data_IF_934476736443
#
_entry.id   IF_934476736443
#
_cell.length_a   1.000
_cell.length_b   1.000
_cell.length_c   1.000
_cell.angle_alpha   90.00
_cell.angle_beta   90.00
_cell.angle_gamma   90.00
#
_symmetry.space_group_name_H-M   'P 1'
#
loop_
_entity.id
_entity.type
_entity.pdbx_description
1 polymer ?
#
# COMPACT_ATOMS: atom_id res chain seq x y z
N UNK A 1 -1.60 -4.44 17.52
CA UNK A 1 -1.19 -3.92 16.12
C UNK A 1 -1.45 -3.01 15.41
N UNK A 2 -0.74 -2.26 14.60
CA UNK A 2 -0.99 -0.72 13.38
C UNK A 2 -0.77 -1.63 12.33
N UNK A 3 -1.97 -0.80 11.22
CA UNK A 3 -1.84 -1.01 10.25
C UNK A 3 -1.78 -0.04 9.28
N UNK A 4 -0.74 0.42 8.55
CA UNK A 4 -0.84 1.54 7.64
C UNK A 4 -1.71 0.95 6.13
N UNK A 5 -2.56 1.26 5.61
CA UNK A 5 -3.30 1.36 4.25
C UNK A 5 -2.97 2.57 3.15
N UNK A 6 -3.03 1.87 2.35
CA UNK A 6 -2.69 2.72 0.85
C UNK A 6 -3.73 2.55 -0.60
N UNK A 7 -4.06 3.49 -1.35
CA UNK A 7 -4.95 3.61 -2.04
C UNK A 7 -4.21 4.27 -3.36
N UNK A 8 -3.82 3.51 -4.40
CA UNK A 8 -3.24 3.83 -4.93
C UNK A 8 -3.71 3.93 -6.76
N UNK A 9 -3.47 4.26 -7.69
CA UNK A 9 -4.14 4.83 -9.21
C UNK A 9 -2.61 4.35 -9.86
N UNK A 10 -2.67 3.34 -10.45
CA UNK A 10 -1.73 2.52 -11.52
C UNK A 10 -2.52 2.21 -12.40
N UNK A 11 -1.19 3.32 -13.46
CA UNK A 11 -1.70 2.73 -15.04
C UNK A 11 -1.70 1.05 -15.28
N UNK A 12 -2.29 0.73 -16.33
CA UNK A 12 -3.03 -1.00 -16.33
C UNK A 12 -1.74 -1.33 -17.34
N UNK A 13 -1.32 -0.62 -17.85
CA UNK A 13 -0.28 -1.00 -18.83
C UNK A 13 1.62 -1.23 -18.62
N UNK A 14 1.65 -0.59 -16.55
CA UNK A 14 2.58 -0.35 -16.21
C UNK A 14 2.58 -1.41 -14.88
N UNK A 15 1.43 -2.48 -14.56
CA UNK A 15 1.27 -3.45 -13.83
C UNK A 15 2.45 -3.83 -13.65
N UNK A 16 3.50 -4.66 -14.61
CA UNK A 16 4.44 -5.36 -14.06
C UNK A 16 5.67 -4.57 -13.76
N UNK A 17 5.77 -3.08 -13.63
CA UNK A 17 6.77 -2.14 -13.05
C UNK A 17 6.04 -2.15 -11.78
N UNK A 18 5.07 -2.34 -11.69
CA UNK A 18 4.60 -2.02 -10.10
C UNK A 18 4.38 -3.13 -9.55
N UNK A 19 4.35 -4.07 -9.74
CA UNK A 19 4.35 -5.53 -9.24
C UNK A 19 6.13 -5.45 -8.99
N UNK A 20 6.86 -5.18 -9.71
CA UNK A 20 8.53 -5.25 -8.94
C UNK A 20 8.64 -4.01 -8.04
N UNK A 21 8.19 -3.55 -8.47
CA UNK A 21 8.75 -2.34 -7.06
C UNK A 21 7.48 -2.16 -5.65
N UNK A 22 6.55 -3.25 -6.16
CA UNK A 22 5.78 -3.64 -4.56
C UNK A 22 6.51 -4.56 -3.97
N UNK A 23 7.52 -5.76 -4.96
CA UNK A 23 7.67 -6.50 -4.45
C UNK A 23 9.21 -6.41 -3.65
N UNK A 24 10.13 -5.09 -3.80
CA UNK A 24 10.79 -4.69 -3.44
C UNK A 24 10.87 -4.27 -1.87
N UNK A 25 9.69 -3.22 -1.91
CA UNK A 25 8.91 -2.65 -1.22
C UNK A 25 8.69 -3.87 0.76
N UNK A 26 7.91 -4.90 -0.37
CA UNK A 26 7.42 -6.00 0.59
C UNK A 26 8.90 -6.75 1.61
N UNK A 27 9.49 -6.81 0.82
CA UNK A 27 11.08 -7.48 1.09
C UNK A 27 11.71 -6.85 2.46
N UNK A 28 12.01 -5.36 2.05
CA UNK A 28 12.09 -4.43 2.59
C UNK A 28 11.34 -4.47 4.10
N UNK A 29 10.35 -4.14 3.95
CA UNK A 29 9.29 -4.48 5.05
C UNK A 29 9.21 -5.47 5.94
N UNK A 30 9.01 -6.16 5.41
CA UNK A 30 9.17 -7.44 6.17
C UNK A 30 10.63 -7.51 7.06
N UNK A 31 12.16 -7.58 6.42
CA UNK A 31 12.87 -6.93 6.67
C UNK A 31 12.94 -6.54 8.14
N UNK A 32 12.24 -4.83 8.56
CA UNK A 32 11.81 -3.74 9.20
C UNK A 32 10.93 -4.20 10.10
N UNK A 33 10.17 -5.70 9.93
CA UNK A 33 9.40 -6.02 11.09
C UNK A 33 7.96 -5.90 10.51
N UNK A 34 7.21 -6.03 9.35
CA UNK A 34 6.06 -6.23 8.79
C UNK A 34 5.43 -7.49 9.23
N UNK A 35 4.49 -7.77 9.75
CA UNK A 35 3.62 -9.06 10.10
C UNK A 35 3.55 -9.62 8.60
N UNK A 36 2.20 -8.85 8.30
CA UNK A 36 1.90 -8.92 6.87
C UNK A 36 1.87 -7.73 5.94
N UNK A 37 1.71 -8.19 4.49
CA UNK A 37 1.79 -7.19 3.46
C UNK A 37 0.75 -7.63 2.05
N UNK A 38 -0.06 -7.26 1.98
CA UNK A 38 -0.94 -7.06 0.24
C UNK A 38 -1.02 -6.08 -0.20
N UNK A 39 -0.99 -6.28 -1.43
CA UNK A 39 -1.00 -5.89 -2.60
C UNK A 39 -2.07 -6.03 -3.21
N UNK A 40 -3.25 -5.60 -3.64
CA UNK A 40 -4.75 -5.95 -3.93
C UNK A 40 -4.47 -5.09 -5.45
N UNK A 41 -4.97 -6.15 -6.52
CA UNK A 41 -5.00 -5.46 -7.32
C UNK A 41 -6.83 -4.99 -8.12
N UNK A 42 -6.92 -4.28 -8.85
CA UNK A 42 -8.97 -3.67 -8.86
C UNK A 42 -9.30 -4.86 -9.26
N UNK A 43 -10.32 -5.55 -8.88
CA UNK A 43 -11.19 -6.85 -9.51
C UNK A 43 -12.69 -6.20 -10.07
N UNK A 44 -12.74 -5.24 -9.09
CA UNK A 44 -14.31 -4.91 -9.00
C UNK A 44 -14.91 -3.62 -8.57
N UNK A 45 -14.80 -2.55 -8.78
CA UNK A 45 -15.26 -1.30 -8.44
C UNK A 45 -16.27 -0.64 -8.35
N UNK A 46 -17.46 -0.12 -8.11
CA UNK A 46 -18.41 0.30 -8.57
C UNK A 46 -18.79 1.81 -8.04
N UNK A 47 -18.85 2.53 -8.90
CA UNK A 47 -19.40 4.00 -8.59
C UNK A 47 -19.75 4.06 -7.97
N UNK A 48 -19.27 5.41 -6.96
CA UNK A 48 -20.15 5.65 -5.93
C UNK A 48 -20.92 7.01 -6.15
N UNK A 49 -21.92 7.70 -5.23
CA UNK A 49 -23.09 8.66 -5.32
C UNK A 49 -22.18 9.78 -5.06
N UNK A 50 -21.67 9.95 -4.00
CA UNK A 50 -20.94 11.18 -3.54
C UNK A 50 -19.00 10.63 -3.55
N UNK A 51 -18.64 9.39 -3.43
CA UNK A 51 -17.36 9.13 -3.52
C UNK A 51 -17.22 7.56 -4.04
N UNK A 52 -15.87 7.42 -4.48
CA UNK A 52 -15.78 6.08 -4.71
C UNK A 52 -14.29 5.73 -4.76
N UNK A 53 -13.66 4.55 -4.98
CA UNK A 53 -12.11 4.57 -5.31
C UNK A 53 -11.66 5.37 -5.98
N UNK A 54 -12.39 5.10 -7.41
CA UNK A 54 -11.65 5.92 -8.42
C UNK A 54 -11.75 7.87 -8.31
N UNK A 55 -12.76 8.16 -7.53
CA UNK A 55 -13.29 9.51 -7.49
C UNK A 55 -12.30 10.01 -6.35
N UNK A 56 -11.92 9.17 -5.36
CA UNK A 56 -11.27 9.47 -4.09
C UNK A 56 -9.27 9.82 -4.66
N UNK A 57 -9.08 8.99 -5.44
CA UNK A 57 -7.89 8.98 -5.84
C UNK A 57 -7.79 10.18 -7.30
N UNK A 58 -8.86 10.49 -7.67
CA UNK A 58 -8.87 11.21 -9.06
C UNK A 58 -7.76 10.57 -10.26
N UNK A 59 -7.94 9.03 -10.06
CA UNK A 59 -8.00 8.17 -11.27
C UNK A 59 -7.92 8.59 -12.47
N UNK A 60 -7.34 8.70 -13.49
CA UNK A 60 -7.42 9.00 -14.72
C UNK A 60 -7.97 7.93 -15.80
N UNK A 61 -7.90 8.07 -16.76
CA UNK A 61 -8.24 6.67 -17.88
C UNK A 61 -7.50 6.06 -18.06
N UNK A 62 -7.28 4.57 -18.12
CA UNK A 62 -6.26 3.57 -18.06
C UNK A 62 -5.79 2.93 -17.13
N UNK A 63 -6.09 3.97 -15.60
CA UNK A 63 -5.58 3.48 -14.49
C UNK A 63 -6.20 2.78 -13.66
N UNK A 64 -5.78 1.12 -12.47
CA UNK A 64 -6.57 0.39 -11.82
C UNK A 64 -6.08 0.55 -10.46
N UNK A 65 -6.69 0.37 -9.48
CA UNK A 65 -6.96 0.53 -8.14
C UNK A 65 -6.02 -0.36 -7.46
N UNK A 66 -5.46 0.41 -6.69
CA UNK A 66 -4.25 -0.29 -5.82
C UNK A 66 -4.86 -0.32 -4.59
N UNK A 67 -5.31 -1.43 -3.55
CA UNK A 67 -5.93 -1.10 -2.32
C UNK A 67 -4.66 -2.01 -1.62
N UNK A 68 -3.56 -1.50 -0.47
CA UNK A 68 -3.00 -2.29 0.09
C UNK A 68 -2.86 -1.50 1.58
N UNK A 69 -1.71 -3.14 2.13
CA UNK A 69 -2.04 -2.75 3.61
C UNK A 69 -0.48 -3.13 3.80
N UNK A 70 -0.05 -2.56 5.20
CA UNK A 70 1.02 -3.05 6.19
C UNK A 70 0.54 -3.43 7.32
N UNK A 71 0.79 -4.69 8.19
CA UNK A 71 0.14 -4.61 9.55
C UNK A 71 1.89 -4.77 10.17
N UNK A 72 2.02 -3.94 11.21
CA UNK A 72 2.92 -3.90 12.29
C UNK A 72 2.21 -4.42 13.73
N UNK A 73 3.88 -4.81 14.50
CA UNK A 73 3.43 -5.41 15.93
C UNK A 73 2.87 -4.00 16.56
N UNK A 74 3.05 -2.48 16.75
CA UNK A 74 2.32 -1.60 17.02
C UNK A 74 2.58 -0.42 16.31
N UNK A 75 2.38 0.74 16.53
CA UNK A 75 2.40 1.71 16.03
C UNK A 75 4.22 2.13 16.38
N UNK A 76 4.55 2.26 17.50
CA UNK A 76 6.36 2.45 17.46
C UNK A 76 7.05 1.57 16.86
N UNK A 77 6.52 0.30 16.65
CA UNK A 77 7.53 -0.81 15.71
C UNK A 77 7.33 0.13 14.07
N UNK A 78 6.06 0.26 13.64
CA UNK A 78 6.48 1.14 12.53
C UNK A 78 6.71 1.90 12.20
N UNK A 79 6.69 3.30 13.23
CA UNK A 79 7.87 4.60 13.14
C UNK A 79 8.81 4.11 13.29
N UNK A 80 9.41 3.15 14.12
CA UNK A 80 11.02 2.93 13.67
C UNK A 80 11.06 1.98 12.20
N UNK A 81 10.02 1.39 11.97
CA UNK A 81 10.74 0.70 10.70
C UNK A 81 10.78 1.57 9.39
N UNK A 82 9.62 2.89 9.02
CA UNK A 82 9.34 3.71 8.26
C UNK A 82 10.80 4.79 8.51
N UNK A 83 11.40 4.99 9.66
CA UNK A 83 12.81 5.89 9.74
C UNK A 83 14.16 5.17 9.30
N UNK A 84 14.16 3.44 9.11
CA UNK A 84 15.53 2.79 8.56
C UNK A 84 14.92 2.39 7.14
N UNK A 85 13.70 2.19 6.56
CA UNK A 85 12.98 2.35 5.82
C UNK A 85 13.27 2.99 4.47
N UNK A 86 13.37 4.54 4.56
CA UNK A 86 13.27 5.92 4.79
C UNK A 86 14.74 6.00 3.66
N UNK A 87 15.72 5.66 4.68
CA UNK A 87 17.17 5.24 4.49
C UNK A 87 17.59 3.85 3.71
N UNK A 88 16.66 3.18 3.35
CA UNK A 88 17.62 1.91 2.81
C UNK A 88 17.87 1.86 1.57
N UNK A 89 18.68 1.56 0.97
CA UNK A 89 19.34 1.71 -0.05
C UNK A 89 18.82 1.08 -1.62
N UNK A 90 17.52 -0.10 -0.72
CA UNK A 90 17.10 -0.61 -1.98
C UNK A 90 15.53 -0.15 -2.01
N UNK A 91 15.12 0.97 -1.48
CA UNK A 91 14.78 2.19 -1.75
C UNK A 91 14.60 3.16 -2.32
N UNK A 92 15.57 3.71 -1.62
CA UNK A 92 16.24 4.94 -2.32
C UNK A 92 16.88 5.04 -4.11
N UNK A 93 17.06 3.51 -4.48
CA UNK A 93 17.76 3.46 -5.48
C UNK A 93 16.72 3.23 -6.61
N UNK A 94 15.46 2.85 -6.32
CA UNK A 94 14.22 2.52 -7.00
C UNK A 94 14.06 3.05 -8.19
N UNK A 95 14.28 4.55 -8.01
CA UNK A 95 14.17 5.54 -9.40
C UNK A 95 12.44 6.18 -9.00
N UNK A 96 11.81 6.52 -10.35
CA UNK A 96 10.39 6.74 -10.53
C UNK A 96 9.39 5.94 -10.05
N UNK A 97 8.68 6.49 -9.29
CA UNK A 97 7.62 5.44 -8.94
C UNK A 97 6.39 5.63 -10.74
N UNK A 98 6.06 3.86 -10.80
CA UNK A 98 5.19 3.75 -11.93
C UNK A 98 3.61 4.49 -11.91
N UNK A 99 3.72 5.29 -10.95
CA UNK A 99 2.48 6.12 -10.34
C UNK A 99 2.39 7.52 -10.02
N UNK A 100 1.30 8.35 -10.15
CA UNK A 100 1.53 9.66 -9.34
C UNK A 100 0.94 9.76 -8.05
N UNK A 101 2.67 9.77 -6.93
CA UNK A 101 2.43 9.68 -5.43
C UNK A 101 1.76 10.86 -5.01
N UNK A 102 1.56 12.04 -5.51
CA UNK A 102 0.93 13.04 -5.24
C UNK A 102 -0.70 12.62 -4.98
N UNK A 103 -1.45 11.14 -5.39
CA UNK A 103 -2.28 11.20 -5.76
C UNK A 103 -2.69 10.47 -4.43
N UNK A 104 -1.58 9.32 -4.31
CA UNK A 104 -1.87 8.12 -3.17
C UNK A 104 -2.31 8.62 -2.09
N UNK A 105 -3.36 8.19 -1.41
CA UNK A 105 -4.10 7.99 -0.35
C UNK A 105 -3.75 7.14 0.91
N UNK A 106 -3.31 7.46 1.52
CA UNK A 106 -2.18 6.53 2.94
C UNK A 106 -2.83 6.97 4.65
N UNK A 107 -2.66 6.12 4.97
CA UNK A 107 -2.81 6.75 6.67
C UNK A 107 -2.72 5.17 7.82
N UNK A 108 -2.49 5.38 8.83
CA UNK A 108 -2.08 4.76 10.03
C UNK A 108 -3.87 4.56 10.93
N UNK A 109 -3.66 3.20 10.97
CA UNK A 109 -5.13 2.53 11.85
C UNK A 109 -4.86 1.66 12.68
N UNK A 110 -5.37 1.95 14.18
CA UNK A 110 -5.45 0.90 15.11
C UNK A 110 -6.38 -0.05 14.61
N UNK A 111 -6.66 -1.44 14.47
CA UNK A 111 -8.06 -2.11 14.85
C UNK A 111 -8.64 -2.20 15.63
N UNK A 112 -9.84 -2.02 14.98
CA UNK A 112 -11.12 -1.83 15.96
C UNK A 112 -11.77 -3.01 16.34
N UNK A 113 -11.56 -3.76 15.60
CA UNK A 113 -12.15 -5.26 15.41
C UNK A 113 -11.39 -6.24 14.47
N UNK A 114 -11.07 -7.01 14.85
CA UNK A 114 -10.27 -8.24 13.97
C UNK A 114 -10.91 -9.68 14.25
N UNK A 115 -10.41 -10.46 13.43
CA UNK A 115 -11.09 -11.38 13.03
C UNK A 115 -10.40 -12.05 11.92
N UNK A 116 -9.81 -13.40 12.54
CA UNK A 116 -9.29 -14.24 11.02
C UNK A 116 -9.58 -15.27 11.34
N UNK A 117 -10.43 -16.64 10.70
CA UNK A 117 -10.80 -17.31 10.66
C UNK A 117 -9.66 -18.49 10.91
N UNK A 118 -8.05 -18.49 10.88
CA UNK A 118 -7.30 -19.21 11.32
C UNK A 118 -6.65 -19.33 12.17
N UNK A 119 -6.85 -17.94 13.33
CA UNK A 119 -6.32 -17.38 14.52
C UNK A 119 -7.52 -18.26 15.83
N UNK A 120 -8.25 -19.11 15.23
CA UNK A 120 -9.53 -19.90 16.33
C UNK A 120 -8.27 -21.04 16.68
#
# INVERSE_FOLDING_TARGET
>A
MYINTYIIAVPEARKDEYLKIASVFAEVARDYGAIEIRENWEQEIPDGDNTDYRKAVKAEPGEKIVSSWVIWPDREAAAEAHKGMYEDPRLMDMGDMPFDGSRMILGGFEPLLAWCKDDA
#
